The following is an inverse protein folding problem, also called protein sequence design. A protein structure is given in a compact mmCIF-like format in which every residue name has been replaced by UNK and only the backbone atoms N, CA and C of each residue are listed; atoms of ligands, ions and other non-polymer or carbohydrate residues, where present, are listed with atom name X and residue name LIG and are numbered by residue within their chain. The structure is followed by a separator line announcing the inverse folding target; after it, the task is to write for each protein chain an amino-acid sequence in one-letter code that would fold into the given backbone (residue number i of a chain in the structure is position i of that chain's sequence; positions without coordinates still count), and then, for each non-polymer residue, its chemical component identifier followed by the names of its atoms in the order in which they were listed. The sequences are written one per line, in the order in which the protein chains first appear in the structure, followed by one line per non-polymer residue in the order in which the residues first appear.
data_IF_340032757679
#
_entry.id   IF_340032757679
#
_cell.length_a   1.000
_cell.length_b   1.000
_cell.length_c   1.000
_cell.angle_alpha   90.00
_cell.angle_beta   90.00
_cell.angle_gamma   90.00
#
_symmetry.space_group_name_H-M   'P 1'
#
loop_
_entity.id
_entity.type
_entity.pdbx_description
1 polymer ?
#
# COMPACT_ATOMS: atom_id res chain seq x y z
N UNK A 1 31.38 -24.40 32.02
CA UNK A 1 30.67 -23.49 32.43
C UNK A 1 29.98 -22.59 30.62
N UNK A 2 28.50 -23.05 31.19
CA UNK A 2 28.00 -22.39 30.11
C UNK A 2 27.53 -20.80 30.45
N UNK A 3 27.61 -19.67 29.37
CA UNK A 3 27.28 -18.11 29.40
C UNK A 3 25.85 -18.16 29.37
N UNK A 4 25.08 -18.10 30.66
CA UNK A 4 23.91 -17.35 30.45
C UNK A 4 24.18 -15.42 29.20
N UNK A 5 23.14 -14.93 29.25
CA UNK A 5 22.75 -13.71 28.83
C UNK A 5 22.12 -13.68 27.35
N UNK A 6 21.27 -13.19 26.77
CA UNK A 6 20.71 -11.36 27.22
C UNK A 6 19.40 -12.23 26.27
N UNK A 7 17.92 -12.13 27.28
CA UNK A 7 17.18 -12.08 26.85
C UNK A 7 16.89 -10.87 26.61
N UNK A 8 16.91 -10.16 25.46
CA UNK A 8 16.36 -9.14 24.91
C UNK A 8 14.80 -8.91 24.76
N UNK A 9 14.41 -7.70 25.82
CA UNK A 9 12.76 -7.52 25.75
C UNK A 9 12.28 -7.08 25.04
N UNK A 10 11.57 -7.59 24.17
CA UNK A 10 10.34 -7.79 23.16
C UNK A 10 9.03 -7.27 23.74
N UNK A 11 9.38 -5.95 23.96
CA UNK A 11 8.22 -4.98 24.14
C UNK A 11 7.83 -4.04 23.13
N UNK A 12 6.95 -3.79 22.51
CA UNK A 12 6.11 -2.58 21.51
C UNK A 12 6.45 -3.33 19.99
N UNK A 13 6.75 -4.55 19.62
CA UNK A 13 6.19 -4.69 18.29
C UNK A 13 4.73 -4.74 18.01
N UNK A 14 4.38 -3.53 17.59
CA UNK A 14 2.88 -3.66 16.84
C UNK A 14 2.91 -4.18 15.73
N UNK A 15 1.66 -5.43 16.55
CA UNK A 15 1.16 -6.33 15.74
C UNK A 15 0.12 -6.08 14.75
N UNK A 16 0.80 -6.65 13.69
CA UNK A 16 -0.28 -6.54 12.57
C UNK A 16 -1.02 -7.68 12.64
N UNK A 17 -1.97 -7.09 13.00
CA UNK A 17 -3.47 -8.02 13.02
C UNK A 17 -4.79 -7.72 11.77
N UNK A 18 -6.06 -8.17 11.92
CA UNK A 18 -6.76 -8.06 11.29
C UNK A 18 -7.37 -6.75 11.77
N UNK A 19 -7.71 -6.23 12.82
CA UNK A 19 -7.90 -4.91 13.41
C UNK A 19 -7.40 -3.90 12.91
N UNK A 20 -6.53 -4.00 13.22
CA UNK A 20 -5.11 -2.93 12.54
C UNK A 20 -5.58 -3.18 11.15
N UNK A 21 -5.52 -3.73 10.22
CA UNK A 21 -5.72 -3.56 9.28
C UNK A 21 -7.14 -2.82 8.71
N UNK A 22 -8.04 -3.34 8.97
CA UNK A 22 -9.34 -2.71 8.67
C UNK A 22 -9.19 -1.36 9.50
N UNK A 23 -8.64 -1.22 10.61
CA UNK A 23 -8.57 0.71 10.80
C UNK A 23 -7.75 1.33 9.63
N UNK A 24 -6.73 0.98 9.36
CA UNK A 24 -6.01 1.27 8.20
C UNK A 24 -6.64 1.48 7.00
N UNK A 25 -7.12 0.73 6.64
CA UNK A 25 -8.38 0.68 5.44
C UNK A 25 -9.00 2.04 5.66
N UNK A 26 -10.12 1.63 6.77
CA UNK A 26 -10.80 2.74 7.32
C UNK A 26 -10.48 4.44 7.07
N UNK A 27 -9.46 4.82 7.69
CA UNK A 27 -8.39 5.86 7.91
C UNK A 27 -8.37 6.36 6.10
N UNK A 28 -7.80 5.59 5.11
CA UNK A 28 -7.16 5.26 4.08
C UNK A 28 -8.34 5.97 2.89
N UNK A 29 -9.81 4.80 3.50
CA UNK A 29 -10.80 5.46 3.09
C UNK A 29 -11.64 6.99 3.52
N UNK A 30 -11.46 7.62 4.19
CA UNK A 30 -11.64 8.80 4.99
C UNK A 30 -10.88 10.19 4.12
N UNK A 31 -9.04 9.19 4.23
CA UNK A 31 -8.29 10.32 3.51
C UNK A 31 -8.77 10.38 2.08
N UNK A 32 -9.36 9.51 1.07
CA UNK A 32 -9.04 9.31 -0.20
C UNK A 32 -10.21 10.18 -0.56
N UNK A 33 -11.52 10.17 0.50
CA UNK A 33 -12.87 10.91 -0.01
C UNK A 33 -12.75 12.63 0.48
N UNK A 34 -11.73 12.79 0.90
CA UNK A 34 -11.26 14.49 1.50
C UNK A 34 -10.80 14.65 0.94
N UNK A 35 -9.70 13.95 0.61
CA UNK A 35 -8.35 15.00 -0.05
C UNK A 35 -7.96 14.53 -1.36
N UNK A 36 -8.43 13.59 -1.91
CA UNK A 36 -8.61 12.73 -3.46
C UNK A 36 -9.34 12.77 -4.32
N UNK A 37 -10.59 13.96 -3.79
CA UNK A 37 -12.02 13.67 -4.37
C UNK A 37 -12.05 13.11 -6.49
N UNK A 38 -11.05 13.78 -6.82
CA UNK A 38 -10.06 14.26 -8.32
C UNK A 38 -10.19 12.55 -8.77
N UNK A 39 -9.43 11.92 -7.65
CA UNK A 39 -9.35 10.41 -7.78
C UNK A 39 -10.35 9.59 -7.87
N UNK A 40 -11.04 9.34 -6.59
CA UNK A 40 -12.49 8.98 -6.20
C UNK A 40 -13.30 9.05 -6.94
N UNK A 41 -13.81 10.43 -7.88
CA UNK A 41 -14.36 10.71 -8.82
C UNK A 41 -14.23 9.45 -10.00
N UNK A 42 -13.38 9.34 -10.73
CA UNK A 42 -12.91 8.65 -11.55
C UNK A 42 -14.01 7.15 -11.93
N UNK A 43 -13.92 7.06 -13.14
CA UNK A 43 -14.43 5.82 -13.29
C UNK A 43 -13.73 4.31 -13.25
N UNK A 44 -13.59 3.52 -12.77
CA UNK A 44 -12.83 2.03 -12.43
C UNK A 44 -12.05 1.80 -13.12
N UNK A 45 -12.13 2.01 -14.33
CA UNK A 45 -11.00 2.07 -15.25
C UNK A 45 -9.99 2.71 -15.39
N UNK A 46 -10.22 4.40 -15.19
CA UNK A 46 -9.39 4.96 -14.97
C UNK A 46 -8.63 5.45 -14.07
N UNK A 47 -9.33 4.65 -12.64
CA UNK A 47 -8.63 4.81 -11.53
C UNK A 47 -7.82 3.42 -11.52
N UNK A 48 -8.12 2.44 -11.86
CA UNK A 48 -7.04 1.08 -11.70
C UNK A 48 -5.86 2.00 -12.67
N UNK A 49 -6.16 2.49 -13.84
CA UNK A 49 -4.92 2.41 -14.34
C UNK A 49 -4.14 3.76 -13.79
N UNK A 50 -4.87 4.71 -13.13
CA UNK A 50 -4.23 5.53 -12.32
C UNK A 50 -3.61 4.59 -11.27
N UNK A 51 -3.63 3.98 -10.52
CA UNK A 51 -2.93 2.67 -9.49
C UNK A 51 -2.30 2.03 -10.01
N UNK A 52 -2.12 1.72 -11.19
CA UNK A 52 -1.32 0.90 -11.69
C UNK A 52 0.18 1.95 -12.54
N UNK A 53 -0.43 2.86 -12.77
CA UNK A 53 0.79 3.98 -13.02
C UNK A 53 1.33 4.73 -11.96
N UNK A 54 0.91 4.45 -10.46
CA UNK A 54 1.54 4.86 -9.07
C UNK A 54 2.80 3.38 -9.03
N UNK A 55 2.40 2.46 -8.68
CA UNK A 55 3.10 1.53 -8.66
C UNK A 55 4.21 1.56 -9.86
N UNK A 56 4.03 1.68 -11.04
CA UNK A 56 4.88 1.32 -12.09
C UNK A 56 6.36 2.39 -11.44
N UNK A 57 5.56 3.92 -11.23
CA UNK A 57 6.70 5.08 -10.96
C UNK A 57 7.28 4.77 -9.87
N UNK A 58 6.72 3.87 -9.14
CA UNK A 58 7.53 3.64 -7.68
C UNK A 58 8.54 2.46 -7.95
N UNK A 59 8.29 1.30 -8.35
CA UNK A 59 9.17 0.59 -9.08
C UNK A 59 10.61 0.96 -9.69
N UNK A 60 10.26 1.91 -10.74
CA UNK A 60 11.33 2.89 -11.08
C UNK A 60 12.04 3.47 -10.34
N UNK A 61 11.79 4.03 -9.44
CA UNK A 61 12.11 4.84 -8.55
C UNK A 61 12.81 3.70 -7.72
N UNK A 62 12.43 2.65 -7.23
CA UNK A 62 13.16 1.88 -6.44
C UNK A 62 14.37 0.91 -6.94
N UNK A 63 14.53 1.29 -8.28
CA UNK A 63 15.45 0.87 -9.38
C UNK A 63 16.80 1.31 -9.35
N UNK A 64 16.71 2.67 -9.14
CA UNK A 64 17.52 3.40 -8.88
C UNK A 64 18.06 3.83 -7.52
N UNK A 65 18.40 2.36 -7.09
CA UNK A 65 19.34 2.30 -5.62
C UNK A 65 18.94 3.23 -4.78
N UNK A 66 17.80 4.14 -4.11
CA UNK A 66 17.29 5.00 -3.28
C UNK A 66 18.22 4.82 -1.93
N UNK A 67 18.20 5.86 -1.14
CA UNK A 67 18.53 5.96 0.06
C UNK A 67 17.83 5.90 0.75
N UNK A 68 18.35 5.20 2.31
CA UNK A 68 17.24 4.77 3.23
C UNK A 68 15.86 5.12 3.22
N UNK A 69 16.02 6.30 3.50
CA UNK A 69 14.69 7.52 3.88
C UNK A 69 13.71 7.59 2.41
N UNK A 70 14.44 7.35 1.55
CA UNK A 70 13.82 7.40 0.16
C UNK A 70 13.57 6.21 -0.35
N UNK A 71 13.62 4.74 -0.17
CA UNK A 71 13.67 3.75 0.04
C UNK A 71 11.96 3.40 1.25
N UNK A 72 12.29 3.67 2.51
CA UNK A 72 11.31 3.75 3.72
C UNK A 72 9.84 4.34 2.83
N UNK A 73 10.25 6.17 2.38
CA UNK A 73 9.12 6.48 1.64
C UNK A 73 8.53 5.88 0.67
N UNK A 74 9.07 5.44 -0.16
CA UNK A 74 8.33 4.25 -1.57
C UNK A 74 7.90 2.91 -1.16
N UNK A 75 7.86 2.18 0.03
CA UNK A 75 7.83 1.39 0.52
C UNK A 75 6.08 1.99 1.14
N UNK A 76 6.22 3.08 1.79
CA UNK A 76 5.16 3.89 2.78
C UNK A 76 4.14 4.27 1.26
N UNK A 77 4.49 4.89 0.22
CA UNK A 77 3.87 5.03 -0.55
C UNK A 77 2.97 4.05 -1.77
N UNK A 78 3.85 2.67 -1.63
CA UNK A 78 3.17 1.46 -2.52
C UNK A 78 2.22 1.33 -1.78
N UNK A 79 2.04 0.75 -0.43
CA UNK A 79 1.51 0.35 1.10
C UNK A 79 -0.02 1.72 1.02
N UNK A 80 -0.01 2.61 0.95
CA UNK A 80 -1.11 3.72 1.04
C UNK A 80 -1.43 2.84 -0.45
N UNK A 81 -1.11 3.47 -1.62
CA UNK A 81 -1.76 2.98 -2.49
C UNK A 81 -1.95 1.34 -2.71
N UNK A 82 -1.77 0.57 -2.12
CA UNK A 82 -2.11 -1.01 -2.36
C UNK A 82 -3.61 -1.05 -1.45
N UNK A 83 -3.84 -0.54 0.38
CA UNK A 83 -5.18 -0.20 0.99
C UNK A 83 -5.75 0.35 -0.38
N UNK A 84 -5.63 2.65 -0.81
CA UNK A 84 -6.73 2.85 -1.98
C UNK A 84 -7.21 2.05 -2.58
N UNK A 85 -6.09 1.45 -3.39
CA UNK A 85 -6.75 0.27 -3.88
C UNK A 85 -7.45 -0.81 -3.76
N UNK A 86 -7.44 -1.40 -2.55
CA UNK A 86 -8.28 -3.09 -1.71
C UNK A 86 -9.20 -1.70 -1.81
N UNK A 87 -9.79 -0.73 -1.26
CA UNK A 87 -10.80 0.19 -0.69
C UNK A 87 -11.85 0.09 -1.74
N UNK A 88 -11.87 0.65 -3.06
CA UNK A 88 -12.37 0.76 -3.82
C UNK A 88 -12.50 -0.14 -4.83
N UNK A 89 -11.49 -1.14 -4.67
CA UNK A 89 -11.88 -3.00 -5.08
C UNK A 89 -13.04 -3.03 -4.39
N UNK A 90 -13.22 -3.03 -3.07
CA UNK A 90 -13.72 -3.26 -1.93
C UNK A 90 -13.82 -5.10 -1.69
N UNK A 91 -12.03 -4.54 -1.35
CA UNK A 91 -11.64 -6.23 -0.73
C UNK A 91 -10.89 -5.74 0.85
N UNK A 92 -11.52 -6.61 1.68
CA UNK A 92 -10.43 -6.15 2.96
C UNK A 92 -9.11 -7.17 2.97
N UNK A 93 -8.44 -6.57 3.26
CA UNK A 93 -6.70 -6.48 3.33
C UNK A 93 -6.70 -7.89 4.17
N UNK A 94 -7.10 -7.97 5.31
CA UNK A 94 -6.70 -8.67 6.06
C UNK A 94 -7.19 -10.44 5.44
N UNK A 95 -8.85 -10.79 4.68
CA UNK A 95 -8.98 -11.76 3.94
C UNK A 95 -8.06 -12.11 2.39
N UNK A 96 -7.57 -10.85 2.06
CA UNK A 96 -6.60 -10.96 0.80
C UNK A 96 -5.48 -11.83 1.04
N UNK A 97 -5.02 -11.21 1.98
CA UNK A 97 -3.33 -11.59 2.94
C UNK A 97 -3.77 -13.13 3.48
N UNK A 98 -4.83 -13.87 3.37
CA UNK A 98 -5.16 -14.85 4.40
C UNK A 98 -5.13 -15.81 2.85
N UNK A 99 -6.03 -15.62 1.91
CA UNK A 99 -5.86 -16.30 0.81
C UNK A 99 -4.98 -16.04 0.07
N UNK A 100 -4.14 -15.12 -0.11
CA UNK A 100 -2.63 -15.50 -0.65
C UNK A 100 -1.68 -15.69 0.41
N UNK A 101 -0.62 -16.80 -0.10
CA UNK A 101 -0.08 -17.05 0.87
C UNK A 101 1.72 -16.20 0.63
N UNK A 102 1.31 -14.83 1.27
CA UNK A 102 2.47 -14.20 1.26
C UNK A 102 3.79 -14.85 2.30
N UNK A 103 4.67 -15.74 1.16
CA UNK A 103 5.63 -16.29 1.56
C UNK A 103 6.48 -15.42 2.02
N UNK A 104 7.06 -15.13 2.75
CA UNK A 104 8.34 -13.68 3.38
C UNK A 104 9.00 -14.03 1.53
N UNK A 105 9.02 -12.63 1.49
CA UNK A 105 9.18 -12.57 -0.16
C UNK A 105 10.51 -11.11 0.24
N UNK A 106 11.65 -12.11 0.62
CA UNK A 106 12.97 -11.07 0.46
C UNK A 106 12.94 -10.21 -0.04
N UNK A 107 12.40 -10.19 -1.56
CA UNK A 107 12.65 -9.34 -2.71
C UNK A 107 11.26 -8.25 -2.72
N UNK A 108 10.68 -7.07 -1.91
CA UNK A 108 10.00 -6.06 -2.33
C UNK A 108 9.65 -5.26 -3.60
N UNK A 109 11.37 -5.11 -3.77
CA UNK A 109 11.44 -3.85 -5.17
C UNK A 109 11.10 -5.16 -6.70
N UNK A 110 11.50 -6.51 -6.65
CA UNK A 110 11.01 -7.18 -7.75
C UNK A 110 9.53 -7.78 -7.57
N UNK A 111 9.43 -7.71 -6.47
CA UNK A 111 7.47 -8.02 -6.50
C UNK A 111 6.91 -6.61 -7.16
N UNK A 112 7.36 -5.63 -6.91
CA UNK A 112 6.55 -4.38 -7.03
C UNK A 112 6.62 -4.40 -8.65
N UNK A 113 7.72 -4.85 -9.54
CA UNK A 113 8.32 -4.65 -10.70
C UNK A 113 7.53 -5.00 -11.48
N UNK A 114 7.10 -6.81 -10.81
CA UNK A 114 7.01 -7.91 -11.65
C UNK A 114 5.04 -7.28 -11.31
N UNK A 115 4.56 -7.03 -10.54
CA UNK A 115 2.78 -6.87 -9.96
C UNK A 115 2.15 -5.36 -10.36
N UNK A 116 3.22 -4.48 -10.80
CA UNK A 116 2.86 -3.11 -11.87
C UNK A 116 2.97 -3.62 -13.09
N UNK A 117 3.77 -4.38 -13.65
CA UNK A 117 4.16 -4.77 -14.60
C UNK A 117 2.59 -5.52 -15.10
N UNK A 118 2.48 -6.86 -14.00
CA UNK A 118 0.94 -7.65 -14.52
C UNK A 118 -0.12 -6.39 -14.62
N UNK A 119 0.06 -5.37 -13.82
CA UNK A 119 -1.46 -4.47 -13.41
C UNK A 119 -1.68 -4.19 -14.53
N UNK A 120 -0.47 -3.12 -15.43
CA UNK A 120 -0.44 -2.29 -16.39
C UNK A 120 -0.88 -3.14 -17.66
N UNK A 121 -0.26 -4.77 -17.84
CA UNK A 121 -1.12 -5.41 -18.61
C UNK A 121 -2.56 -5.63 -18.54
N UNK A 122 -2.78 -5.61 -17.19
CA UNK A 122 -4.70 -5.68 -16.86
C UNK A 122 -5.00 -4.76 -17.40
N UNK A 123 -5.12 -3.23 -17.35
CA UNK A 123 -5.28 -2.87 -17.89
C UNK A 123 -5.59 -2.08 -19.28
N UNK A 124 -4.35 -2.69 -19.83
CA UNK A 124 -4.35 -3.01 -21.61
C UNK A 124 -5.46 -3.66 -22.06
N UNK A 125 -5.53 -4.93 -21.51
CA UNK A 125 -6.39 -5.89 -21.73
C UNK A 125 -7.87 -5.11 -21.81
N UNK A 126 -7.98 -4.64 -20.69
CA UNK A 126 -9.45 -3.85 -20.14
C UNK A 126 -9.82 -2.63 -21.21
N UNK A 127 -8.75 -2.05 -22.06
CA UNK A 127 -8.93 -1.07 -22.62
C UNK A 127 -9.19 -1.64 -23.80
N UNK A 128 -8.65 -2.56 -24.11
CA UNK A 128 -9.08 -3.88 -25.60
C UNK A 128 -10.29 -4.57 -25.22
N UNK A 129 -11.11 -4.26 -24.80
CA UNK A 129 -12.34 -5.17 -23.86
C UNK A 129 -12.01 -6.53 -24.36
N UNK A 130 -10.90 -7.44 -24.14
CA UNK A 130 -10.49 -8.63 -24.32
C UNK A 130 -11.24 -9.89 -23.19
N UNK A 131 -11.32 -10.98 -23.19
CA UNK A 131 -12.27 -12.02 -21.98
C UNK A 131 -10.67 -11.83 -21.47
N UNK A 132 -10.71 -11.44 -20.20
CA UNK A 132 -10.01 -11.41 -19.45
C UNK A 132 -10.57 -11.23 -17.81
N UNK A 133 -9.66 -12.52 -16.87
CA UNK A 133 -10.32 -11.95 -15.35
C UNK A 133 -9.59 -10.53 -14.68
N UNK A 134 -10.05 -9.24 -15.03
CA UNK A 134 -9.21 -8.08 -14.58
C UNK A 134 -9.78 -8.47 -13.16
N UNK A 135 -10.50 -8.21 -12.10
CA UNK A 135 -10.36 -7.93 -11.17
C UNK A 135 -9.68 -8.52 -9.77
N UNK A 136 -10.16 -9.93 -10.55
CA UNK A 136 -9.30 -11.28 -9.60
C UNK A 136 -7.71 -11.21 -10.06
N UNK A 137 -7.09 -10.61 -11.39
CA UNK A 137 -6.01 -10.39 -11.50
C UNK A 137 -5.45 -9.08 -10.75
N UNK A 138 -5.94 -8.23 -10.61
CA UNK A 138 -5.47 -7.18 -10.44
C UNK A 138 -5.83 -6.98 -8.45
N UNK A 139 -6.00 -7.55 -8.59
CA UNK A 139 -6.34 -7.96 -6.45
C UNK A 139 -5.54 -8.54 -6.05
N UNK A 140 -5.65 -9.94 -6.72
CA UNK A 140 -4.24 -10.43 -6.26
C UNK A 140 -2.84 -9.72 -6.65
N UNK A 141 -2.30 -9.35 -7.15
CA UNK A 141 -1.18 -8.28 -7.21
C UNK A 141 -1.10 -7.04 -6.70
N UNK A 142 -2.46 -6.11 -6.16
CA UNK A 142 -2.68 -5.73 -4.58
C UNK A 142 -2.56 -6.15 -3.51
N UNK A 143 -2.92 -7.31 -3.40
CA UNK A 143 -2.52 -8.40 -2.21
C UNK A 143 -0.86 -8.75 -2.16
N UNK A 144 -0.22 -8.77 -3.02
CA UNK A 144 1.25 -9.38 -2.91
C UNK A 144 2.35 -8.11 -2.80
N UNK A 145 1.78 -6.76 -3.43
CA UNK A 145 2.25 -5.65 -2.85
C UNK A 145 1.84 -5.37 -1.80
N UNK A 146 0.65 -5.19 -1.60
CA UNK A 146 0.88 -4.58 0.74
C UNK A 146 0.97 -5.58 1.60
N UNK A 147 1.17 -6.95 1.10
CA UNK A 147 1.79 -7.80 1.91
C UNK A 147 3.37 -7.76 1.79
N UNK A 148 4.11 -7.78 0.94
CA UNK A 148 5.35 -7.33 0.70
C UNK A 148 5.89 -6.28 1.13
N UNK A 149 5.31 -5.05 0.95
CA UNK A 149 5.34 -3.79 1.82
C UNK A 149 5.31 -4.00 3.55
N UNK A 150 4.27 -4.84 3.96
CA UNK A 150 3.55 -5.07 5.14
C UNK A 150 4.83 -5.80 5.81
N UNK A 151 5.92 -6.75 4.85
CA UNK A 151 6.98 -7.77 5.42
C UNK A 151 8.05 -6.79 5.47
N UNK A 152 8.07 -5.86 5.18
CA UNK A 152 9.35 -4.61 5.02
C UNK A 152 9.62 -3.80 6.24
N UNK A 153 8.15 -3.49 6.27
CA UNK A 153 7.49 -2.66 7.82
C UNK A 153 7.86 -3.29 9.04
N UNK A 154 7.88 -4.73 8.74
CA UNK A 154 8.10 -5.72 9.95
C UNK A 154 9.47 -5.91 10.37
N UNK A 155 10.26 -6.60 8.83
CA UNK A 155 11.45 -6.35 9.08
C UNK A 155 12.69 -5.27 9.59
N UNK A 156 12.26 -3.93 8.99
CA UNK A 156 13.14 -2.77 9.57
C UNK A 156 12.32 -2.41 11.09
N UNK A 157 11.40 -3.01 11.66
CA UNK A 157 10.39 -2.21 12.90
C UNK A 157 9.99 -0.66 12.44
N UNK A 158 9.29 -0.11 11.62
CA UNK A 158 8.91 0.84 11.10
C UNK A 158 7.39 0.92 11.57
N UNK A 159 6.74 1.94 12.30
CA UNK A 159 5.85 2.34 12.63
C UNK A 159 4.85 2.64 11.77
N UNK A 160 4.26 1.84 10.97
CA UNK A 160 3.07 2.30 9.90
C UNK A 160 2.34 3.43 9.78
N UNK A 161 1.87 3.69 11.05
CA UNK A 161 0.99 4.42 11.56
C UNK A 161 1.69 6.14 11.66
N UNK A 162 2.51 6.09 12.33
CA UNK A 162 3.89 7.26 12.65
C UNK A 162 3.90 7.61 10.94
N UNK A 163 4.19 6.63 10.38
CA UNK A 163 5.46 6.92 8.74
C UNK A 163 4.44 7.15 7.88
N UNK A 164 3.06 6.87 7.50
CA UNK A 164 1.98 7.35 7.22
C UNK A 164 1.94 8.26 7.35
N UNK A 165 1.08 8.69 8.25
CA UNK A 165 0.40 9.89 8.90
C UNK A 165 1.49 11.23 8.63
N UNK A 166 3.04 11.03 8.74
CA UNK A 166 4.15 11.89 8.54
C UNK A 166 3.92 12.07 7.10
N UNK A 167 3.54 10.86 6.25
CA UNK A 167 3.87 11.02 4.62
C UNK A 167 2.26 12.02 4.48
N UNK A 168 1.20 11.70 4.55
CA UNK A 168 -0.06 12.09 4.14
C UNK A 168 -0.37 13.45 4.41
N UNK A 169 0.21 14.06 5.93
CA UNK A 169 0.16 14.98 6.35
C UNK A 169 0.31 16.64 5.15
N UNK A 170 1.52 16.20 4.25
CA UNK A 170 1.55 17.44 3.48
C UNK A 170 0.87 16.78 2.07
N UNK A 171 0.19 16.25 1.73
CA UNK A 171 -0.52 16.07 1.24
C UNK A 171 -2.27 16.67 1.55
N UNK A 172 -2.64 16.47 2.66
CA UNK A 172 -3.54 16.82 3.11
C UNK A 172 -3.80 18.65 2.95
N UNK A 173 -2.77 18.85 3.70
CA UNK A 173 -2.10 20.58 3.64
C UNK A 173 -2.01 21.10 2.41
N UNK A 174 -2.44 20.43 1.06
CA UNK A 174 -2.21 21.34 -0.31
C UNK A 174 -3.71 21.29 -0.67
N UNK A 175 -4.34 20.98 0.07
CA UNK A 175 -6.37 21.08 0.41
C UNK A 175 -6.37 22.26 0.38
N UNK A 176 -6.98 23.28 -0.65
CA UNK A 176 -7.84 24.75 -0.40
C UNK A 176 -8.62 25.01 1.02
N UNK A 177 -9.01 23.81 1.36
CA UNK A 177 -9.94 23.47 3.08
C UNK A 177 -9.26 22.92 4.50
N UNK A 178 -8.08 22.64 3.76
CA UNK A 178 -7.44 21.50 5.06
C UNK A 178 -7.76 22.31 6.47
N UNK A 179 -8.14 23.45 6.70
CA UNK A 179 -7.97 23.98 8.22
C UNK A 179 -9.38 23.44 8.22
N UNK A 180 -10.46 23.76 7.73
CA UNK A 180 -11.91 23.27 7.64
C UNK A 180 -12.43 22.02 7.70
N UNK A 181 -11.31 20.86 7.22
CA UNK A 181 -11.45 20.08 7.30
C UNK A 181 -10.89 18.95 8.35
N UNK A 182 -10.10 19.68 9.08
CA UNK A 182 -9.12 19.16 10.17
C UNK A 182 -10.12 19.92 11.43
N UNK A 183 -10.69 20.88 11.72
CA UNK A 183 -11.60 21.19 12.51
C UNK A 183 -12.95 20.86 13.11
N UNK A 184 -13.00 19.62 11.51
CA UNK A 184 -14.42 18.96 12.02
C UNK A 184 -14.26 17.29 12.73
N UNK A 185 -13.51 16.79 13.13
CA UNK A 185 -12.73 15.94 13.94
C UNK A 185 -12.46 16.27 15.30
#
# INVERSE_FOLDING_TARGET
MALKAVTATQESAVRLDAAMLDRLQWEQFQHDEKYHREIVRLDIQSRLKHMALHFAKYAGELCEEPAETEFKRLVTDALIIGISTSNFLNERIADSLKSNVVGKNPDFVRTLIITSGRMAGACEKMDHMEDFPFRPTISEQVARIVGGALDVFADRGWDFEEVSEARLRPVKQKSIFYEKLEERL
#
